data_IF_669300162658
#
_entry.id   IF_669300162658
#
_cell.length_a   1.000
_cell.length_b   1.000
_cell.length_c   1.000
_cell.angle_alpha   90.00
_cell.angle_beta   90.00
_cell.angle_gamma   90.00
#
_symmetry.space_group_name_H-M   'P 1'
#
loop_
_entity.id
_entity.type
_entity.pdbx_description
1 polymer ?
#
# COMPACT_ATOMS: atom_id res chain seq x y z
N UNK A 1 3.27 1.60 -14.00
CA UNK A 1 2.15 1.70 -13.44
C UNK A 1 1.85 0.93 -11.80
N UNK A 2 2.49 1.58 -10.93
CA UNK A 2 2.75 1.53 -9.92
C UNK A 2 1.39 1.65 -9.09
N UNK A 3 0.55 0.35 -8.70
CA UNK A 3 -0.35 0.25 -7.78
C UNK A 3 0.52 0.10 -6.24
N UNK A 4 0.84 1.47 -5.92
CA UNK A 4 1.15 1.56 -4.68
C UNK A 4 -0.06 1.76 -3.57
N UNK A 5 -0.86 1.13 -2.89
CA UNK A 5 -1.24 1.17 -1.64
C UNK A 5 -2.57 1.19 -1.43
N UNK A 6 -3.46 -0.05 -1.82
CA UNK A 6 -4.81 0.20 -1.28
C UNK A 6 -4.07 0.25 0.45
N UNK A 7 -4.33 1.29 0.74
CA UNK A 7 -4.14 0.81 2.33
C UNK A 7 -4.37 -0.31 3.23
N UNK A 8 -3.13 -0.96 3.34
CA UNK A 8 -3.78 -1.95 4.35
C UNK A 8 -2.23 -1.56 5.81
N UNK A 9 -2.85 -1.47 6.57
CA UNK A 9 -2.28 -0.73 7.91
C UNK A 9 -1.15 -1.50 8.32
N UNK A 10 -0.45 -2.28 7.51
CA UNK A 10 1.12 -2.90 7.66
C UNK A 10 0.91 -3.14 6.66
N UNK A 11 3.10 -2.95 5.74
CA UNK A 11 3.16 -3.19 4.86
C UNK A 11 3.53 -4.96 3.97
N UNK A 12 2.24 -4.44 2.70
CA UNK A 12 2.17 -6.39 2.13
C UNK A 12 3.65 -6.52 0.96
N UNK A 13 3.85 -7.18 1.14
CA UNK A 13 5.18 -7.86 0.51
C UNK A 13 4.52 -8.94 -0.07
N UNK A 14 4.90 -8.87 -1.63
CA UNK A 14 4.77 -10.44 -2.54
C UNK A 14 6.30 -10.96 -2.31
N UNK A 15 7.13 -10.72 -1.88
CA UNK A 15 8.43 -11.28 -1.40
C UNK A 15 8.29 -12.51 -0.26
N UNK A 16 7.57 -12.11 0.63
CA UNK A 16 7.38 -12.77 2.41
C UNK A 16 6.47 -14.35 1.95
N UNK A 17 6.21 -14.24 0.99
CA UNK A 17 4.96 -15.67 0.87
C UNK A 17 3.83 -15.30 1.90
N UNK A 18 3.13 -13.87 2.26
CA UNK A 18 2.24 -14.37 2.92
C UNK A 18 1.02 -13.84 2.24
N UNK A 19 0.25 -14.20 2.29
CA UNK A 19 -0.94 -13.91 1.43
C UNK A 19 -2.05 -13.12 2.92
N UNK A 20 -2.94 -11.85 2.22
CA UNK A 20 -3.16 -10.90 3.09
C UNK A 20 -4.41 -11.02 3.17
N UNK A 21 -5.07 -11.12 4.25
CA UNK A 21 -7.31 -11.24 3.75
C UNK A 21 -7.59 -9.80 4.57
N UNK A 22 -8.03 -8.96 3.64
CA UNK A 22 -8.89 -7.75 3.79
C UNK A 22 -10.20 -7.88 3.38
N UNK A 23 -10.82 -7.19 3.97
CA UNK A 23 -12.23 -6.83 3.89
C UNK A 23 -12.45 -4.97 3.71
N UNK A 24 -13.46 -4.96 2.47
CA UNK A 24 -13.98 -3.62 2.24
C UNK A 24 -15.58 -3.35 2.50
N UNK A 25 -16.06 -2.10 2.99
CA UNK A 25 -17.42 -2.07 2.76
C UNK A 25 -18.05 -1.26 1.96
N UNK A 26 -18.88 -2.01 1.13
CA UNK A 26 -19.41 -1.31 -0.16
C UNK A 26 -18.26 -0.38 -1.15
N UNK A 27 -19.18 0.01 -2.01
CA UNK A 27 -18.83 1.01 -2.64
C UNK A 27 -18.04 2.28 -2.31
N UNK A 28 -18.55 2.82 -1.42
CA UNK A 28 -18.41 4.21 -0.85
C UNK A 28 -16.90 3.96 0.31
N UNK A 29 -16.89 2.62 1.07
CA UNK A 29 -15.24 2.34 1.35
C UNK A 29 -14.52 2.25 0.27
N UNK A 30 -14.20 1.60 -0.44
CA UNK A 30 -14.32 1.14 -1.98
C UNK A 30 -13.00 2.58 -2.37
N UNK A 31 -14.41 3.48 -2.65
CA UNK A 31 -13.49 5.18 -3.24
C UNK A 31 -13.09 5.04 -2.28
N UNK A 32 -13.28 5.78 -0.86
CA UNK A 32 -12.54 6.26 0.41
C UNK A 32 -10.84 5.93 0.38
N UNK A 33 -10.90 4.59 0.01
CA UNK A 33 -9.68 3.73 -0.26
C UNK A 33 -8.55 4.19 -1.27
N UNK A 34 -9.43 4.01 -2.65
CA UNK A 34 -8.70 4.64 -3.89
C UNK A 34 -7.99 5.98 -4.16
N UNK A 35 -8.72 6.88 -2.97
CA UNK A 35 -8.07 8.31 -2.49
C UNK A 35 -7.15 8.37 -1.49
N UNK A 36 -7.11 7.48 -0.92
CA UNK A 36 -6.41 7.10 0.65
C UNK A 36 -7.03 7.71 1.85
N UNK A 37 -8.52 8.22 1.63
CA UNK A 37 -9.37 8.87 3.00
C UNK A 37 -9.94 7.34 3.64
N UNK A 38 -9.38 6.37 3.89
CA UNK A 38 -9.58 5.30 4.55
C UNK A 38 -8.77 4.13 4.40
N UNK A 39 -8.63 2.75 4.66
CA UNK A 39 -7.80 2.02 5.39
C UNK A 39 -8.71 0.11 5.13
N UNK A 40 -8.09 -0.56 4.03
CA UNK A 40 -9.07 -1.93 4.16
C UNK A 40 -8.79 -2.70 5.72
N UNK A 41 -10.02 -3.07 5.80
CA UNK A 41 -9.83 -3.69 7.29
C UNK A 41 -9.01 -5.32 7.05
N UNK A 42 -7.88 -5.13 7.53
CA UNK A 42 -7.28 -6.64 7.47
C UNK A 42 -7.82 -7.57 8.55
N UNK A 43 -7.81 -8.63 8.01
CA UNK A 43 -9.25 -9.96 8.52
C UNK A 43 -8.13 -11.02 9.16
N UNK A 44 -7.22 -11.49 8.25
CA UNK A 44 -6.41 -12.64 8.72
C UNK A 44 -4.83 -12.25 7.41
N UNK A 45 -3.84 -13.04 7.64
CA UNK A 45 -2.40 -13.08 7.50
C UNK A 45 -1.77 -14.89 7.45
N UNK A 46 -1.63 -15.37 6.42
CA UNK A 46 -1.09 -16.73 6.02
C UNK A 46 -0.77 -16.69 5.05
N UNK A 47 0.10 -18.21 5.38
CA UNK A 47 0.80 -18.74 3.65
C UNK A 47 -0.27 -19.39 2.78
N UNK A 48 -1.30 -20.29 3.72
CA UNK A 48 -2.55 -20.83 3.35
C UNK A 48 -4.08 -20.57 3.71
N UNK A 49 -4.89 -19.73 2.96
CA UNK A 49 -6.09 -19.09 3.49
C UNK A 49 -7.34 -20.09 2.93
N UNK A 50 -8.10 -20.33 3.54
CA UNK A 50 -9.12 -21.17 3.28
C UNK A 50 -10.29 -20.41 3.78
N UNK A 51 -11.43 -20.29 2.92
CA UNK A 51 -12.70 -19.74 2.67
C UNK A 51 -13.91 -21.00 2.33
N UNK A 52 -14.59 -20.68 3.43
CA UNK A 52 -15.54 -21.33 3.56
C UNK A 52 -16.69 -20.56 3.14
N UNK A 53 -17.67 -20.88 2.09
CA UNK A 53 -18.75 -20.14 1.66
C UNK A 53 -19.38 -21.27 1.39
N UNK A 54 -21.12 -20.77 2.25
CA UNK A 54 -22.24 -21.48 2.63
C UNK A 54 -23.55 -21.49 0.78
N UNK A 55 -22.91 -20.19 0.25
CA UNK A 55 -23.46 -19.67 -1.01
C UNK A 55 -22.54 -19.48 -1.91
N UNK A 56 -23.44 -19.51 -2.88
CA UNK A 56 -22.53 -19.12 -4.41
C UNK A 56 -22.48 -17.28 -4.13
N UNK A 57 -20.61 -17.51 -5.18
CA UNK A 57 -20.81 -15.67 -4.96
C UNK A 57 -19.91 -15.08 -6.38
N UNK A 58 -19.54 -14.18 -6.51
CA UNK A 58 -18.28 -13.57 -7.80
C UNK A 58 -17.33 -14.06 -6.89
N UNK A 59 -16.69 -14.03 -8.21
CA UNK A 59 -14.76 -13.83 -7.59
C UNK A 59 -14.49 -14.05 -9.28
N UNK A 60 -13.03 -13.16 -8.86
CA UNK A 60 -12.30 -12.23 -10.11
C UNK A 60 -10.72 -12.59 -9.53
N UNK A 61 -10.15 -13.19 -10.52
CA UNK A 61 -8.42 -13.72 -10.41
C UNK A 61 -8.08 -13.00 -11.65
N UNK A 62 -6.83 -12.48 -11.33
CA UNK A 62 -5.91 -11.76 -12.78
C UNK A 62 -6.71 -11.12 -13.90
N UNK A 63 -7.94 -10.64 -13.87
CA UNK A 63 -9.19 -10.03 -14.56
C UNK A 63 -10.46 -11.15 -15.15
N UNK A 64 -10.19 -12.14 -14.76
CA UNK A 64 -10.94 -13.09 -15.46
C UNK A 64 -12.09 -13.65 -14.22
N UNK A 65 -13.32 -13.07 -14.24
CA UNK A 65 -14.55 -13.01 -13.63
C UNK A 65 -15.46 -14.65 -13.55
N UNK A 66 -15.61 -15.20 -12.54
CA UNK A 66 -16.43 -16.14 -12.33
C UNK A 66 -17.05 -16.38 -11.09
N UNK A 67 -18.17 -16.92 -10.80
CA UNK A 67 -19.24 -17.71 -9.89
C UNK A 67 -18.14 -18.96 -9.22
N UNK A 68 -17.84 -18.72 -8.00
CA UNK A 68 -17.53 -19.51 -7.02
C UNK A 68 -19.28 -20.60 -6.69
N UNK A 69 -18.79 -21.81 -7.17
CA UNK A 69 -20.02 -22.12 -5.96
C UNK A 69 -20.03 -22.63 -4.57
N UNK A 70 -21.32 -23.19 -3.35
CA UNK A 70 -20.72 -23.41 -2.00
C UNK A 70 -19.86 -24.41 -1.75
N UNK A 71 -18.70 -24.24 -0.81
CA UNK A 71 -17.71 -24.72 -0.73
C UNK A 71 -16.39 -23.85 -0.13
N UNK A 72 -15.26 -25.15 -0.34
CA UNK A 72 -14.31 -24.23 0.45
C UNK A 72 -13.09 -23.60 -0.99
N UNK A 73 -12.92 -22.47 -1.08
CA UNK A 73 -11.53 -22.14 -1.67
C UNK A 73 -10.43 -22.14 -0.67
N UNK A 74 -9.66 -22.89 -1.53
CA UNK A 74 -8.10 -22.90 -0.75
C UNK A 74 -6.56 -21.70 -2.23
N UNK A 75 -6.54 -20.58 -1.32
CA UNK A 75 -5.44 -20.35 -2.29
C UNK A 75 -4.17 -20.48 -1.20
N UNK A 76 -2.78 -20.92 -1.99
CA UNK A 76 -1.60 -21.01 -1.61
C UNK A 76 -0.49 -20.38 -2.57
N UNK A 77 0.25 -19.71 -2.43
CA UNK A 77 1.40 -19.27 -3.08
C UNK A 77 1.80 -21.33 -3.86
N UNK A 78 1.78 -20.95 -5.43
CA UNK A 78 2.77 -21.98 -6.07
C UNK A 78 3.14 -21.42 -7.37
N UNK A 79 4.56 -22.37 -7.43
CA UNK A 79 5.47 -21.53 -8.84
C UNK A 79 6.00 -20.49 -8.86
N UNK A 80 6.38 -19.58 -7.84
CA UNK A 80 7.02 -18.75 -8.23
C UNK A 80 8.09 -18.40 -9.01
N UNK A 81 7.85 -16.88 -9.46
CA UNK A 81 9.01 -16.88 -10.58
C UNK A 81 9.87 -15.42 -10.18
N UNK A 82 10.83 -15.54 -10.71
CA UNK A 82 11.79 -14.36 -10.64
C UNK A 82 11.23 -13.31 -11.79
N UNK A 83 9.99 -11.79 -10.91
CA UNK A 83 9.77 -10.73 -11.97
C UNK A 83 10.85 -9.61 -11.39
N UNK A 84 11.12 -8.91 -12.48
CA UNK A 84 11.40 -7.58 -13.10
C UNK A 84 10.97 -6.47 -12.24
N UNK A 85 11.55 -5.78 -10.89
CA UNK A 85 11.09 -4.95 -10.44
C UNK A 85 11.86 -3.54 -10.72
N UNK A 86 11.04 -2.63 -10.75
CA UNK A 86 11.85 -1.48 -11.41
C UNK A 86 12.70 -0.87 -10.29
N UNK A 87 14.02 -0.63 -10.48
CA UNK A 87 15.01 -0.42 -9.24
C UNK A 87 13.97 0.39 -8.51
N UNK A 88 14.23 0.37 -7.21
CA UNK A 88 13.55 1.46 -6.41
C UNK A 88 14.37 2.56 -6.86
N UNK A 89 13.66 3.55 -7.77
CA UNK A 89 13.80 4.79 -7.09
C UNK A 89 13.49 5.33 -5.96
N UNK A 90 14.73 5.19 -4.88
CA UNK A 90 14.46 5.76 -3.30
C UNK A 90 13.25 6.56 -3.55
N UNK A 91 12.00 6.53 -2.89
CA UNK A 91 11.00 6.99 -2.96
C UNK A 91 11.57 8.42 -2.59
N UNK A 92 11.38 9.41 -3.35
CA UNK A 92 12.19 11.14 -3.42
C UNK A 92 11.25 11.23 -2.30
N UNK A 93 10.26 11.18 -2.26
CA UNK A 93 9.28 11.01 -1.25
C UNK A 93 9.55 10.77 -0.02
N UNK A 94 10.17 10.01 0.51
CA UNK A 94 10.91 9.15 2.31
C UNK A 94 12.02 9.94 2.41
N UNK A 95 12.85 10.71 1.26
CA UNK A 95 14.01 11.58 1.70
C UNK A 95 13.27 13.01 1.51
N UNK A 96 12.26 13.32 1.17
CA UNK A 96 11.41 14.31 1.69
C UNK A 96 10.96 14.64 2.68
N UNK A 97 10.23 13.34 3.40
CA UNK A 97 9.53 13.45 4.52
C UNK A 97 10.49 13.79 5.68
N UNK A 98 11.46 12.75 5.81
CA UNK A 98 12.85 12.95 6.45
C UNK A 98 13.31 14.36 6.51
N UNK A 99 13.48 15.07 5.03
CA UNK A 99 13.69 16.50 5.40
C UNK A 99 12.99 17.62 5.83
N UNK A 100 11.80 17.62 5.79
CA UNK A 100 10.96 17.98 6.30
C UNK A 100 10.67 17.86 7.78
N UNK A 101 10.99 16.37 8.21
CA UNK A 101 10.53 16.66 9.68
C UNK A 101 12.06 17.28 10.56
N UNK A 102 13.23 16.86 9.15
CA UNK A 102 14.81 17.66 9.85
C UNK A 102 14.71 19.16 10.02
N UNK A 103 13.93 19.80 9.14
CA UNK A 103 13.93 20.99 8.63
C UNK A 103 13.14 22.00 10.11
N UNK A 104 11.87 20.91 10.57
CA UNK A 104 10.65 21.58 11.15
C UNK A 104 11.52 21.68 12.78
N UNK A 105 12.46 20.25 12.93
CA UNK A 105 13.22 19.98 14.21
C UNK A 105 14.28 21.69 14.40
N UNK A 106 15.11 21.61 13.25
CA UNK A 106 16.04 22.93 13.57
C UNK A 106 15.25 24.24 13.40
N UNK A 107 13.90 24.30 12.65
CA UNK A 107 13.24 25.79 12.96
C UNK A 107 12.88 26.05 14.59
N UNK A 108 12.25 24.64 15.40
CA UNK A 108 12.18 24.67 16.83
C UNK A 108 13.23 24.99 17.32
N UNK A 109 14.38 24.22 17.18
CA UNK A 109 15.93 24.52 17.46
C UNK A 109 16.59 25.85 17.51
N UNK A 110 15.67 26.63 16.97
CA UNK A 110 16.40 28.37 16.61
C UNK A 110 17.76 28.09 15.71
N UNK A 111 18.18 26.80 15.02
CA UNK A 111 19.43 27.00 14.15
C UNK A 111 19.34 27.52 12.90
N UNK A 112 17.97 27.11 12.41
CA UNK A 112 17.64 28.20 11.01
C UNK A 112 15.99 29.23 11.42
N UNK A 113 16.10 29.86 10.69
CA UNK A 113 14.35 30.74 10.66
C UNK A 113 13.67 30.22 9.70
N UNK A 114 12.43 30.86 9.65
CA UNK A 114 11.15 30.80 8.92
C UNK A 114 11.98 30.94 7.45
N UNK A 115 12.46 32.31 6.93
CA UNK A 115 12.72 32.34 5.62
C UNK A 115 14.04 31.47 5.29
N UNK A 116 14.64 30.17 6.22
CA UNK A 116 15.61 29.77 5.48
C UNK A 116 15.01 28.49 5.70
N UNK A 117 14.13 28.03 6.33
CA UNK A 117 13.33 26.91 6.07
C UNK A 117 12.65 26.75 4.93
N UNK A 118 11.87 28.06 4.35
CA UNK A 118 11.05 28.22 3.28
C UNK A 118 11.99 28.14 1.76
N UNK A 119 13.18 28.59 1.81
CA UNK A 119 14.07 28.65 1.00
C UNK A 119 14.60 27.33 0.60
N UNK A 120 15.24 26.47 2.08
CA UNK A 120 15.57 24.76 1.93
C UNK A 120 14.40 24.22 1.10
N UNK A 121 13.14 23.84 1.64
CA UNK A 121 11.70 23.46 1.23
C UNK A 121 11.84 23.57 -0.30
N UNK A 122 11.91 24.82 -0.76
CA UNK A 122 11.94 25.43 -2.36
C UNK A 122 12.63 24.59 -3.00
N UNK A 123 13.79 24.93 -2.85
CA UNK A 123 15.47 23.95 -3.47
C UNK A 123 14.68 22.40 -3.22
N UNK A 124 14.56 21.92 -1.82
CA UNK A 124 14.24 20.62 -2.33
C UNK A 124 13.35 20.12 -3.20
N UNK A 125 12.07 21.16 -3.41
CA UNK A 125 11.51 20.61 -4.19
C UNK A 125 11.53 20.61 -5.70
N UNK A 126 12.71 21.36 -5.81
CA UNK A 126 12.77 21.43 -7.50
C UNK A 126 14.10 20.39 -7.82
N UNK A 127 14.84 19.60 -6.80
CA UNK A 127 15.65 19.22 -6.87
C UNK A 127 15.09 17.46 -6.52
N UNK A 128 13.53 17.41 -6.18
CA UNK A 128 13.17 15.89 -6.36
C UNK A 128 11.84 16.09 -6.96
N UNK A 129 11.79 17.00 -8.18
CA UNK A 129 10.94 16.79 -9.17
C UNK A 129 11.20 15.82 -10.29
#
# INVERSE_FOLDING_TARGET
>A
MTMSMMMISSFQSMQDKMLEVVSVRGAWHLGKLQVGLSQAMRLAQGKLIRIHASSSFPVQIDGEPFIHQPGCLEIIHDGQVFMLRRASEEPRGHAAAIMTEVLADAECKGIINASQKKLLLQQMALNLS
#
